data_IF_304891749686
#
_entry.id   IF_304891749686
#
_cell.length_a   1.000
_cell.length_b   1.000
_cell.length_c   1.000
_cell.angle_alpha   90.00
_cell.angle_beta   90.00
_cell.angle_gamma   90.00
#
_symmetry.space_group_name_H-M   'P 1'
#
loop_
_entity.id
_entity.type
_entity.pdbx_description
1 polymer ?
#
# COMPACT_ATOMS: atom_id res chain seq x y z
N UNK A 1 7.78 -15.84 28.45
CA UNK A 1 7.99 -15.05 27.73
C UNK A 1 7.11 -13.97 26.78
N UNK A 2 6.32 -13.28 27.70
CA UNK A 2 5.19 -12.41 27.18
C UNK A 2 6.10 -11.43 26.62
N UNK A 3 7.21 -11.05 26.80
CA UNK A 3 8.11 -9.69 26.25
C UNK A 3 8.48 -9.52 24.38
N UNK A 4 8.26 -10.94 24.18
CA UNK A 4 8.50 -11.41 23.07
C UNK A 4 7.68 -11.38 22.26
N UNK A 5 6.89 -11.77 22.41
CA UNK A 5 5.49 -11.89 21.92
C UNK A 5 4.63 -10.22 21.31
N UNK A 6 4.98 -9.16 22.25
CA UNK A 6 4.40 -7.82 21.93
C UNK A 6 5.30 -6.99 21.20
N UNK A 7 6.74 -7.70 20.98
CA UNK A 7 7.71 -7.34 19.83
C UNK A 7 7.25 -7.78 18.30
N UNK A 8 6.67 -9.03 18.65
CA UNK A 8 6.11 -9.14 16.81
C UNK A 8 4.91 -8.96 16.71
N UNK A 9 3.88 -8.86 17.95
CA UNK A 9 2.48 -7.92 17.57
C UNK A 9 2.94 -6.25 16.89
N UNK A 10 3.58 -5.69 17.56
CA UNK A 10 4.14 -4.62 17.05
C UNK A 10 5.36 -4.14 15.71
N UNK A 11 5.80 -5.08 15.47
CA UNK A 11 6.48 -5.42 13.73
C UNK A 11 5.01 -6.00 12.61
N UNK A 12 4.44 -6.80 13.10
CA UNK A 12 3.16 -6.83 12.48
C UNK A 12 2.34 -5.68 11.78
N UNK A 13 1.94 -5.40 12.91
CA UNK A 13 1.39 -3.73 12.73
C UNK A 13 1.91 -2.45 11.90
N UNK A 14 3.05 -2.24 12.34
CA UNK A 14 4.10 -1.82 11.48
C UNK A 14 4.01 -1.87 10.22
N UNK A 15 4.36 -3.36 9.36
CA UNK A 15 4.39 -4.07 8.30
C UNK A 15 2.64 -3.81 7.72
N UNK A 16 1.93 -4.02 8.45
CA UNK A 16 0.58 -4.09 7.94
C UNK A 16 0.03 -2.57 7.47
N UNK A 17 0.70 -1.30 8.37
CA UNK A 17 0.20 -0.15 8.04
C UNK A 17 1.80 0.34 7.02
N UNK A 18 2.67 -0.12 6.86
CA UNK A 18 3.50 0.32 5.10
C UNK A 18 2.58 -0.45 4.25
N UNK A 19 2.35 -1.58 4.06
CA UNK A 19 1.75 -1.95 3.00
C UNK A 19 0.46 -1.24 2.56
N UNK A 20 -0.23 -0.94 3.67
CA UNK A 20 -1.55 0.16 3.26
C UNK A 20 -0.68 1.17 3.06
N UNK A 21 0.00 2.11 3.59
CA UNK A 21 0.67 3.17 2.99
C UNK A 21 0.98 3.18 1.81
N UNK A 22 1.83 2.37 1.12
CA UNK A 22 2.63 1.82 0.27
C UNK A 22 1.37 2.07 -1.08
N UNK A 23 0.59 1.64 -0.32
CA UNK A 23 -0.86 0.74 -1.70
C UNK A 23 -1.24 2.41 -1.99
N UNK A 24 -1.52 3.32 -0.73
CA UNK A 24 -2.36 4.41 -0.14
C UNK A 24 -1.50 5.62 -1.70
N UNK A 25 -0.08 5.57 -1.19
CA UNK A 25 1.05 6.43 -2.08
C UNK A 25 0.56 6.06 -3.54
N UNK A 26 1.00 5.01 -4.06
CA UNK A 26 0.45 4.34 -5.46
C UNK A 26 -0.69 4.83 -6.30
N UNK A 27 -1.56 4.73 -5.40
CA UNK A 27 -3.06 5.49 -5.88
C UNK A 27 -2.73 6.52 -6.41
N UNK A 28 -2.19 7.53 -5.04
CA UNK A 28 -1.78 9.42 -5.45
C UNK A 28 -1.55 9.76 -6.51
N UNK A 29 -0.46 8.60 -6.59
CA UNK A 29 0.90 8.72 -7.82
C UNK A 29 0.25 8.13 -8.99
N UNK A 30 -1.02 7.74 -9.09
CA UNK A 30 -1.83 7.40 -10.48
C UNK A 30 -2.62 8.19 -10.62
N UNK A 31 -3.37 8.82 -9.92
CA UNK A 31 -4.60 10.22 -9.70
C UNK A 31 -3.59 11.01 -10.34
N UNK A 32 -2.43 11.58 -9.97
CA UNK A 32 -1.93 12.44 -10.35
C UNK A 32 -1.18 12.58 -11.43
N UNK A 33 -0.64 11.44 -12.20
CA UNK A 33 -0.21 11.27 -13.15
C UNK A 33 -1.80 11.31 -14.24
N UNK A 34 -2.57 11.30 -13.98
CA UNK A 34 -3.67 11.17 -14.87
C UNK A 34 -4.21 9.86 -15.49
N UNK A 35 -3.65 8.61 -14.49
CA UNK A 35 -4.05 7.29 -14.31
C UNK A 35 -5.15 6.96 -14.02
N UNK A 36 -5.70 5.65 -14.47
CA UNK A 36 -7.13 5.57 -13.31
C UNK A 36 -6.36 4.17 -12.56
N UNK A 37 -6.86 3.89 -11.12
CA UNK A 37 -6.51 2.94 -10.75
C UNK A 37 -7.28 1.73 -10.68
N UNK A 38 -7.35 0.44 -11.20
CA UNK A 38 -7.87 -0.85 -11.68
C UNK A 38 -7.42 -1.97 -11.12
N UNK A 39 -7.79 -2.76 -10.76
CA UNK A 39 -7.30 -3.91 -9.85
C UNK A 39 -5.82 -4.29 -9.27
N UNK A 40 -5.92 -2.87 -8.28
CA UNK A 40 -4.82 -2.25 -7.64
C UNK A 40 -3.63 -2.02 -8.80
N UNK A 41 -3.42 -2.31 -9.71
CA UNK A 41 -2.38 -1.37 -10.83
C UNK A 41 -2.69 -0.01 -11.51
N UNK A 42 -1.64 0.87 -11.19
CA UNK A 42 -2.15 2.25 -11.88
C UNK A 42 -2.03 1.98 -13.59
N UNK A 43 -3.18 2.36 -14.52
CA UNK A 43 -3.43 2.05 -15.90
C UNK A 43 -3.49 3.70 -16.21
N UNK A 44 -2.26 4.11 -17.32
CA UNK A 44 -1.95 5.07 -17.41
C UNK A 44 -1.97 4.97 -18.99
N UNK A 45 -3.14 5.17 -19.77
CA UNK A 45 -3.28 5.53 -21.06
C UNK A 45 -3.31 3.45 -21.59
N UNK A 46 -4.86 3.22 -21.63
CA UNK A 46 -5.24 1.83 -22.35
C UNK A 46 -6.07 2.31 -23.51
N UNK A 47 -6.13 2.95 -24.00
CA UNK A 47 -7.20 3.29 -25.70
C UNK A 47 -6.28 2.73 -27.08
N UNK A 48 -6.69 1.05 -26.51
CA UNK A 48 -6.74 0.28 -27.63
C UNK A 48 -8.00 1.27 -28.89
#
# INVERSE_FOLDING_TARGET
MFRLIRLVIFVLFAFLAGILFERDNQKTLCDQSGGSWADGMCSIGGKS
#
